data_IF_490039241397
#
_entry.id   IF_490039241397
#
_cell.length_a   1.000
_cell.length_b   1.000
_cell.length_c   1.000
_cell.angle_alpha   90.00
_cell.angle_beta   90.00
_cell.angle_gamma   90.00
#
_symmetry.space_group_name_H-M   'P 1'
#
loop_
_entity.id
_entity.type
_entity.pdbx_description
1 polymer ?
#
# COMPACT_ATOMS: atom_id res chain seq x y z
N UNK A 1 13.01 -0.94 19.54
CA UNK A 1 12.21 -0.58 18.33
C UNK A 1 11.41 -1.54 18.12
N UNK A 2 9.57 -1.04 18.17
CA UNK A 2 8.77 -1.97 17.58
C UNK A 2 8.55 -1.91 16.58
N UNK A 3 7.41 -2.52 16.20
CA UNK A 3 7.23 -3.74 14.71
C UNK A 3 6.19 -2.14 13.89
N UNK A 4 5.83 -1.25 14.91
CA UNK A 4 5.34 -0.19 14.29
C UNK A 4 5.88 0.81 13.79
N UNK A 5 7.38 0.86 14.85
CA UNK A 5 8.21 1.54 14.21
C UNK A 5 9.37 1.61 13.14
N UNK A 6 9.71 0.03 12.91
CA UNK A 6 9.78 -0.43 11.46
C UNK A 6 9.08 0.16 10.13
N UNK A 7 7.57 -0.48 10.66
CA UNK A 7 6.59 0.46 9.56
C UNK A 7 7.26 1.56 9.31
N UNK A 8 6.75 2.31 9.88
CA UNK A 8 7.19 4.30 9.79
C UNK A 8 8.44 4.21 9.12
N UNK A 9 9.49 3.67 9.44
CA UNK A 9 10.63 3.90 8.80
C UNK A 9 11.20 3.27 7.32
N UNK A 10 9.91 1.86 7.20
CA UNK A 10 9.69 1.76 5.76
C UNK A 10 8.56 2.79 4.87
N UNK A 11 8.03 3.16 5.69
CA UNK A 11 6.64 3.97 4.80
C UNK A 11 7.52 5.30 4.60
N UNK A 12 8.26 5.82 5.55
CA UNK A 12 9.23 7.04 5.35
C UNK A 12 10.37 6.83 4.47
N UNK A 13 11.22 5.66 4.25
CA UNK A 13 11.93 5.78 3.06
C UNK A 13 11.08 5.64 1.78
N UNK A 14 10.13 5.06 1.64
CA UNK A 14 9.47 4.57 0.22
C UNK A 14 8.88 6.27 0.23
N UNK A 15 8.51 6.54 1.01
CA UNK A 15 7.90 8.27 0.71
C UNK A 15 9.10 9.08 0.13
N UNK A 16 9.97 9.04 0.76
CA UNK A 16 11.32 10.18 0.33
C UNK A 16 11.86 9.74 -1.04
N UNK A 17 12.30 8.31 -1.06
CA UNK A 17 13.45 7.84 -1.85
C UNK A 17 12.20 7.61 -3.24
N UNK A 18 10.59 7.22 -3.70
CA UNK A 18 10.33 6.94 -4.28
C UNK A 18 9.17 7.67 -4.60
N UNK A 19 8.14 8.04 -3.52
CA UNK A 19 7.01 9.28 -4.07
C UNK A 19 7.04 10.68 -4.34
N UNK A 20 8.21 11.60 -3.23
CA UNK A 20 9.07 12.45 -3.61
C UNK A 20 9.93 12.69 -4.35
N UNK A 21 10.68 12.00 -4.06
CA UNK A 21 12.44 11.66 -4.82
C UNK A 21 12.06 11.54 -6.47
N UNK A 22 11.32 10.83 -6.74
CA UNK A 22 10.66 10.10 -8.06
C UNK A 22 9.56 11.05 -8.87
N UNK A 23 8.87 11.59 -8.47
CA UNK A 23 7.66 12.29 -8.31
C UNK A 23 6.55 10.99 -8.73
N UNK A 24 6.86 9.88 -8.12
CA UNK A 24 5.56 8.88 -8.38
C UNK A 24 4.43 8.99 -7.78
N UNK A 25 3.82 8.71 -7.61
CA UNK A 25 2.51 8.65 -6.98
C UNK A 25 1.44 6.78 -6.87
N UNK A 26 1.56 6.64 -5.65
CA UNK A 26 0.92 5.55 -5.06
C UNK A 26 -1.03 5.53 -5.63
N UNK A 27 -1.28 4.98 -5.69
CA UNK A 27 -3.14 4.81 -5.33
C UNK A 27 -3.47 3.94 -5.02
N UNK A 28 -5.10 3.71 -4.19
CA UNK A 28 -5.92 2.31 -4.17
C UNK A 28 -6.89 2.68 -5.63
N UNK A 29 -6.92 1.78 -6.49
CA UNK A 29 -7.47 1.57 -7.74
C UNK A 29 -8.81 1.25 -7.54
N UNK A 30 -9.30 0.06 -6.45
CA UNK A 30 -9.97 -0.33 -5.95
C UNK A 30 -9.74 -1.01 -4.54
N UNK A 31 -11.08 -0.51 -3.84
CA UNK A 31 -11.31 -1.31 -2.40
C UNK A 31 -12.67 -1.95 -2.51
N UNK A 32 -12.88 -3.35 -1.83
CA UNK A 32 -13.72 -4.20 -1.72
C UNK A 32 -13.24 -4.98 -0.48
N UNK A 33 -14.69 -4.71 0.32
CA UNK A 33 -15.04 -5.44 1.64
C UNK A 33 -15.55 -6.84 1.11
N UNK A 34 -14.56 -7.44 1.98
CA UNK A 34 -14.99 -9.16 2.19
C UNK A 34 -15.01 -10.00 3.46
N UNK A 35 -15.84 -9.62 3.94
CA UNK A 35 -16.44 -10.31 5.61
C UNK A 35 -15.79 -9.18 6.33
N UNK A 36 -14.11 -10.18 6.99
CA UNK A 36 -13.23 -9.64 8.00
C UNK A 36 -11.91 -9.11 7.33
N UNK A 37 -11.91 -9.03 5.74
CA UNK A 37 -11.25 -8.17 5.67
C UNK A 37 -11.27 -7.22 4.27
N UNK A 38 -10.57 -6.65 4.06
CA UNK A 38 -10.42 -5.63 3.19
C UNK A 38 -9.38 -6.12 1.59
N UNK A 39 -9.83 -6.40 0.52
CA UNK A 39 -8.87 -5.56 -0.38
C UNK A 39 -8.72 -4.78 -1.18
N UNK A 40 -7.77 -4.35 -1.47
CA UNK A 40 -7.43 -2.75 -1.86
C UNK A 40 -6.13 -3.12 -3.16
N UNK A 41 -7.02 -3.03 -4.24
CA UNK A 41 -6.15 -3.23 -5.37
C UNK A 41 -5.20 -1.51 -5.39
N UNK A 42 -3.78 -1.49 -6.24
CA UNK A 42 -2.95 -0.29 -5.82
C UNK A 42 -2.70 -0.18 -7.51
N UNK A 43 -2.09 0.92 -7.68
CA UNK A 43 -1.25 1.24 -8.58
C UNK A 43 -0.22 2.60 -8.58
N UNK A 44 1.42 2.36 -8.84
CA UNK A 44 2.26 3.29 -9.02
C UNK A 44 2.25 4.01 -10.58
N UNK A 45 2.00 5.28 -10.48
CA UNK A 45 2.01 6.03 -11.42
C UNK A 45 3.29 7.23 -11.81
N UNK A 46 4.34 6.88 -12.43
CA UNK A 46 4.76 8.03 -13.14
C UNK A 46 4.32 9.34 -13.50
N UNK A 47 5.23 10.61 -13.36
CA UNK A 47 4.99 11.64 -13.29
C UNK A 47 4.15 12.15 -14.34
N UNK A 48 4.62 11.24 -15.47
CA UNK A 48 3.79 11.11 -17.04
C UNK A 48 2.61 10.59 -17.12
N UNK A 49 2.01 10.19 -16.00
CA UNK A 49 0.71 9.62 -16.03
C UNK A 49 1.11 7.72 -16.50
N UNK A 50 2.45 7.56 -16.65
CA UNK A 50 2.08 5.55 -16.95
C UNK A 50 2.21 5.58 -15.56
N UNK A 51 1.37 3.99 -15.63
CA UNK A 51 1.18 3.09 -14.48
C UNK A 51 2.43 2.06 -14.46
N UNK A 52 3.48 2.47 -13.83
CA UNK A 52 4.85 1.71 -13.75
C UNK A 52 5.02 0.37 -12.94
N UNK A 53 3.59 0.09 -11.75
CA UNK A 53 3.92 -1.13 -11.05
C UNK A 53 1.69 -1.39 -10.74
N UNK A 54 1.61 -2.02 -10.24
CA UNK A 54 0.31 -2.92 -9.76
C UNK A 54 0.59 -3.18 -8.42
N UNK A 55 -0.63 -3.87 -7.52
CA UNK A 55 -0.57 -4.26 -6.57
C UNK A 55 -1.83 -4.85 -5.87
N UNK A 56 -1.83 -5.31 -4.82
CA UNK A 56 -3.09 -5.11 -3.84
C UNK A 56 -2.90 -6.32 -2.87
N UNK A 57 -3.61 -5.29 -1.33
CA UNK A 57 -3.38 -5.52 -0.12
C UNK A 57 -4.41 -6.54 0.50
N UNK A 58 -4.32 -7.55 1.20
CA UNK A 58 -5.63 -8.10 1.59
C UNK A 58 -5.21 -7.39 3.62
N UNK A 59 -6.17 -6.62 4.29
CA UNK A 59 -6.51 -6.10 5.21
C UNK A 59 -7.32 -6.47 5.94
N UNK A 60 -6.72 -7.49 7.05
CA UNK A 60 -7.64 -7.70 8.22
C UNK A 60 -7.22 -6.45 9.24
N UNK A 61 -8.63 -6.80 10.36
CA UNK A 61 -8.87 -5.05 10.99
C UNK A 61 -9.45 -6.32 12.34
N UNK A 62 -8.88 -5.60 13.56
CA UNK A 62 -9.52 -6.13 14.76
C UNK A 62 -11.47 -5.32 14.99
N UNK A 63 -11.53 -5.61 16.06
CA UNK A 63 -13.25 -4.59 16.34
C UNK A 63 -13.77 -3.18 16.15
N UNK A 64 -12.06 -2.81 16.55
CA UNK A 64 -12.06 -1.26 17.04
C UNK A 64 -11.08 -0.60 15.48
N UNK A 65 -10.94 -1.48 14.65
CA UNK A 65 -10.80 -0.83 13.18
C UNK A 65 -9.08 -0.91 12.95
N UNK A 66 -8.58 -1.70 13.65
CA UNK A 66 -6.91 -1.83 13.57
C UNK A 66 -6.42 -2.72 13.13
N UNK A 67 -5.63 -2.53 12.30
CA UNK A 67 -4.64 -3.81 11.58
C UNK A 67 -4.44 -5.11 12.03
N UNK A 68 -4.60 -5.71 11.92
CA UNK A 68 -3.79 -7.05 13.10
C UNK A 68 -3.57 -7.58 11.70
N UNK A 69 -3.67 -7.78 10.37
CA UNK A 69 -3.11 -8.69 9.55
C UNK A 69 -3.05 -7.97 7.86
N UNK A 70 -1.48 -7.96 6.92
CA UNK A 70 -1.59 -7.73 6.26
C UNK A 70 -1.05 -7.96 4.96
N UNK A 71 -1.14 -8.86 3.97
CA UNK A 71 -0.58 -9.51 3.19
C UNK A 71 -0.59 -8.76 1.82
N UNK A 72 0.51 -8.38 1.34
CA UNK A 72 0.59 -7.61 0.24
C UNK A 72 1.53 -8.25 -0.88
N UNK A 73 0.84 -8.21 -2.35
CA UNK A 73 0.50 -8.76 -3.56
C UNK A 73 1.57 -7.75 -4.48
N UNK A 74 2.38 -7.38 -4.82
CA UNK A 74 3.05 -6.79 -5.86
C UNK A 74 3.71 -7.51 -7.25
N UNK A 75 3.35 -6.67 -8.46
CA UNK A 75 3.61 -7.13 -9.81
C UNK A 75 2.63 -7.47 -10.27
N UNK A 76 1.40 -7.61 -10.56
CA UNK A 76 0.08 -8.13 -10.51
C UNK A 76 -0.29 -7.43 -12.03
N UNK A 77 -0.45 -8.40 -13.44
CA UNK A 77 -0.70 -8.40 -14.16
C UNK A 77 -1.93 -7.20 -14.70
#
# INVERSE_FOLDING_TARGET
MSGADKIAEHIDRVHDDVIVGKGMTFSYTQQLEAGDATLLSSAVTAPDGTVVGKGADVIFRDGKGRVTAAYMFQGLE
#
